data_IF_097359657668
#
_entry.id   IF_097359657668
#
_cell.length_a   1.000
_cell.length_b   1.000
_cell.length_c   1.000
_cell.angle_alpha   90.00
_cell.angle_beta   90.00
_cell.angle_gamma   90.00
#
_symmetry.space_group_name_H-M   'P 1'
#
loop_
_entity.id
_entity.type
_entity.pdbx_description
1 polymer ?
#
# COMPACT_ATOMS: atom_id res chain seq x y z
N UNK A 1 -40.55 33.31 -50.12
CA UNK A 1 -40.15 32.60 -51.12
C UNK A 1 -39.45 31.99 -50.92
N UNK A 2 -40.02 30.50 -50.36
CA UNK A 2 -39.71 29.22 -50.82
C UNK A 2 -38.19 29.11 -50.78
N UNK A 3 -37.84 27.42 -49.89
CA UNK A 3 -37.95 26.47 -49.82
C UNK A 3 -37.19 25.51 -50.72
N UNK A 4 -36.34 24.24 -50.13
CA UNK A 4 -35.83 23.65 -50.98
C UNK A 4 -34.65 23.01 -51.89
N UNK A 5 -33.53 22.85 -52.10
CA UNK A 5 -33.40 21.57 -52.01
C UNK A 5 -32.37 20.50 -51.74
N UNK A 6 -32.22 19.41 -51.19
CA UNK A 6 -31.03 18.67 -51.64
C UNK A 6 -31.88 17.61 -53.16
N UNK A 7 -30.92 17.51 -54.01
CA UNK A 7 -31.15 16.06 -54.65
C UNK A 7 -29.26 15.71 -54.60
N UNK A 8 -29.21 13.86 -54.58
CA UNK A 8 -29.93 13.54 -55.06
C UNK A 8 -29.27 12.05 -55.78
N UNK A 9 -29.29 10.87 -55.52
CA UNK A 9 -28.80 10.07 -55.75
C UNK A 9 -27.91 9.87 -56.94
N UNK A 10 -26.12 8.84 -57.15
CA UNK A 10 -26.37 7.89 -58.19
C UNK A 10 -25.68 8.00 -59.43
N UNK A 11 -24.59 7.99 -59.36
CA UNK A 11 -24.17 6.71 -60.48
C UNK A 11 -22.50 6.21 -59.90
N UNK A 12 -22.61 4.89 -60.13
CA UNK A 12 -20.92 4.57 -60.20
C UNK A 12 -20.52 3.85 -61.56
N UNK A 13 -19.77 4.52 -62.36
CA UNK A 13 -18.41 3.24 -63.11
C UNK A 13 -17.11 3.33 -62.72
N UNK A 14 -16.82 1.88 -62.73
CA UNK A 14 -15.36 2.04 -63.36
C UNK A 14 -14.11 2.00 -62.75
N UNK A 15 -13.54 0.69 -62.55
CA UNK A 15 -11.96 0.66 -62.17
C UNK A 15 -10.81 1.64 -62.51
N UNK A 16 -10.24 2.28 -61.28
CA UNK A 16 -8.49 1.86 -61.64
C UNK A 16 -7.38 3.05 -62.66
N UNK A 17 -6.52 3.03 -62.22
CA UNK A 17 -5.66 2.86 -61.03
C UNK A 17 -5.00 3.87 -60.71
N UNK A 18 -4.40 3.90 -59.61
CA UNK A 18 -3.98 4.96 -58.74
C UNK A 18 -1.93 5.10 -58.96
N UNK A 19 -1.21 5.99 -59.15
CA UNK A 19 -0.14 6.03 -59.44
C UNK A 19 0.71 6.29 -58.19
N UNK A 20 1.88 6.39 -57.98
CA UNK A 20 2.95 6.43 -57.18
C UNK A 20 3.32 7.94 -57.01
N UNK A 21 3.50 8.43 -55.96
CA UNK A 21 4.30 9.71 -55.73
C UNK A 21 5.53 9.26 -54.36
N UNK A 22 7.19 9.71 -54.67
CA UNK A 22 8.16 9.62 -54.34
C UNK A 22 7.76 10.39 -52.37
N UNK A 23 8.61 9.77 -51.42
CA UNK A 23 9.70 10.82 -50.74
C UNK A 23 9.50 12.16 -50.01
N UNK A 24 9.61 12.04 -49.23
CA UNK A 24 10.35 13.24 -48.09
C UNK A 24 10.76 12.89 -46.74
N UNK A 25 12.11 13.77 -46.85
CA UNK A 25 13.26 13.11 -45.70
C UNK A 25 13.04 13.52 -44.45
N UNK A 26 13.49 13.09 -43.52
CA UNK A 26 13.37 13.41 -42.12
C UNK A 26 13.77 12.39 -40.89
N UNK A 27 14.58 11.13 -40.76
CA UNK A 27 15.52 10.15 -39.96
C UNK A 27 16.72 10.45 -39.98
N UNK A 28 17.54 10.10 -39.41
CA UNK A 28 19.03 9.90 -39.24
C UNK A 28 19.00 8.56 -39.63
N UNK A 29 20.48 8.18 -39.98
CA UNK A 29 20.56 6.49 -40.08
C UNK A 29 20.89 6.16 -39.07
N UNK A 30 20.82 4.44 -38.98
CA UNK A 30 20.44 3.75 -37.56
C UNK A 30 22.18 3.31 -37.06
N UNK A 31 22.71 3.70 -36.47
CA UNK A 31 24.12 3.41 -36.01
C UNK A 31 24.45 1.40 -35.35
N UNK A 32 25.27 1.36 -36.20
CA UNK A 32 25.50 -0.56 -36.16
C UNK A 32 25.80 -0.50 -34.61
N UNK A 33 25.44 -2.15 -34.19
CA UNK A 33 25.67 -3.10 -33.50
C UNK A 33 24.81 -3.47 -32.34
N UNK A 34 23.75 -4.05 -32.39
CA UNK A 34 22.99 -4.89 -31.34
C UNK A 34 22.30 -6.42 -31.69
N UNK A 35 22.46 -7.23 -31.90
CA UNK A 35 21.87 -8.81 -32.12
C UNK A 35 20.69 -8.31 -31.74
N UNK A 36 19.57 -8.83 -33.02
CA UNK A 36 18.00 -9.65 -33.03
C UNK A 36 18.44 -10.61 -31.67
N UNK A 37 16.85 -10.86 -30.72
CA UNK A 37 17.19 -12.12 -30.07
C UNK A 37 16.35 -13.05 -31.24
N UNK A 38 16.89 -14.08 -30.92
CA UNK A 38 16.66 -15.30 -32.12
C UNK A 38 15.28 -16.50 -31.29
N UNK A 39 14.79 -16.86 -31.99
CA UNK A 39 13.44 -18.05 -31.84
C UNK A 39 13.92 -19.43 -31.59
N UNK A 40 13.53 -19.68 -30.60
CA UNK A 40 13.70 -21.32 -30.25
C UNK A 40 13.99 -22.36 -31.23
N UNK A 41 14.98 -22.32 -32.38
CA UNK A 41 14.79 -23.75 -33.26
C UNK A 41 15.26 -25.05 -32.45
N UNK A 42 14.96 -26.22 -32.89
CA UNK A 42 14.63 -27.59 -32.68
C UNK A 42 16.64 -27.97 -32.56
N UNK A 43 16.28 -28.91 -31.61
CA UNK A 43 18.01 -28.81 -31.52
C UNK A 43 18.65 -30.33 -32.42
N UNK A 44 19.87 -30.01 -32.93
CA UNK A 44 21.07 -30.95 -33.83
C UNK A 44 20.85 -32.38 -33.19
N UNK A 45 21.17 -33.61 -34.22
CA UNK A 45 21.54 -34.92 -33.86
C UNK A 45 22.72 -35.19 -33.21
N UNK A 46 22.83 -36.05 -31.69
CA UNK A 46 23.57 -36.16 -31.29
C UNK A 46 24.71 -37.14 -32.34
N UNK A 47 26.02 -36.49 -31.98
CA UNK A 47 27.29 -37.89 -33.06
C UNK A 47 28.16 -38.38 -31.97
N UNK A 48 27.88 -39.16 -32.02
CA UNK A 48 29.30 -40.59 -31.31
C UNK A 48 29.94 -41.03 -29.85
N UNK A 49 29.60 -41.81 -29.62
CA UNK A 49 30.41 -42.55 -28.58
C UNK A 49 29.87 -42.98 -27.14
N UNK A 50 29.22 -44.40 -26.72
CA UNK A 50 30.07 -45.37 -26.20
C UNK A 50 28.84 -46.12 -26.10
N UNK A 51 28.94 -47.59 -26.13
CA UNK A 51 27.86 -48.84 -26.34
C UNK A 51 27.49 -48.83 -24.25
N UNK A 52 26.02 -48.55 -24.55
CA UNK A 52 25.55 -48.99 -22.88
C UNK A 52 25.21 -50.79 -22.38
N UNK A 53 26.15 -51.09 -21.24
CA UNK A 53 26.28 -52.20 -20.37
C UNK A 53 24.88 -52.92 -20.43
N UNK A 54 25.02 -54.24 -20.58
CA UNK A 54 23.86 -54.80 -20.55
C UNK A 54 22.67 -54.64 -19.36
N UNK A 55 21.30 -54.32 -19.78
CA UNK A 55 20.41 -54.28 -18.69
C UNK A 55 19.29 -53.48 -18.58
N UNK A 56 19.17 -52.23 -20.09
CA UNK A 56 18.55 -50.81 -20.08
C UNK A 56 17.40 -51.19 -21.39
N UNK A 57 15.91 -50.80 -20.98
CA UNK A 57 14.88 -51.43 -21.60
C UNK A 57 14.10 -50.46 -21.48
N UNK A 58 13.95 -49.00 -21.76
CA UNK A 58 13.19 -48.03 -22.51
C UNK A 58 11.77 -48.19 -22.69
N UNK A 59 11.05 -47.44 -21.81
CA UNK A 59 9.34 -47.34 -22.29
C UNK A 59 9.04 -47.52 -23.74
N UNK A 60 8.35 -48.28 -24.10
CA UNK A 60 7.56 -47.96 -25.32
C UNK A 60 6.52 -46.98 -25.34
N UNK A 61 6.49 -45.49 -26.21
CA UNK A 61 5.58 -44.75 -26.13
C UNK A 61 4.63 -44.88 -27.10
N UNK A 62 3.10 -44.43 -26.64
CA UNK A 62 2.19 -44.95 -27.76
C UNK A 62 2.35 -44.74 -29.28
N UNK A 63 2.05 -45.42 -30.65
CA UNK A 63 1.92 -44.61 -31.58
C UNK A 63 1.41 -43.39 -32.27
N UNK A 64 1.85 -43.15 -32.88
CA UNK A 64 0.83 -41.72 -33.41
C UNK A 64 0.29 -42.09 -34.35
N UNK A 65 -0.61 -42.13 -34.99
CA UNK A 65 -1.38 -41.97 -36.31
C UNK A 65 -2.59 -42.76 -36.15
N UNK A 66 -3.65 -42.38 -35.66
CA UNK A 66 -4.60 -42.65 -36.37
C UNK A 66 -6.11 -41.99 -36.12
N UNK A 67 -6.72 -41.36 -37.01
CA UNK A 67 -7.52 -40.47 -37.47
C UNK A 67 -9.02 -41.43 -36.94
N UNK A 68 -10.01 -40.41 -35.98
CA UNK A 68 -11.00 -40.78 -35.53
C UNK A 68 -12.28 -41.36 -36.31
N UNK A 69 -12.57 -42.22 -36.59
CA UNK A 69 -13.52 -42.38 -37.50
C UNK A 69 -14.96 -41.76 -37.41
N UNK A 70 -16.22 -41.44 -38.22
CA UNK A 70 -16.60 -40.82 -38.34
C UNK A 70 -17.91 -41.57 -37.63
N UNK A 71 -18.68 -40.44 -36.78
CA UNK A 71 -19.86 -41.18 -35.68
C UNK A 71 -20.82 -41.45 -36.27
N UNK A 72 -21.18 -42.75 -36.34
CA UNK A 72 -22.27 -43.37 -37.33
C UNK A 72 -23.59 -43.55 -35.95
N UNK A 73 -25.18 -43.36 -36.17
CA UNK A 73 -25.52 -43.80 -35.11
C UNK A 73 -26.41 -45.54 -34.80
N UNK A 74 -25.65 -45.95 -33.71
CA UNK A 74 -25.89 -47.35 -33.57
C UNK A 74 -25.89 -47.96 -32.01
N UNK A 75 -27.15 -48.71 -32.01
CA UNK A 75 -27.42 -49.37 -31.27
C UNK A 75 -27.14 -49.87 -30.24
N UNK A 76 -27.26 -50.15 -28.62
CA UNK A 76 -27.35 -51.38 -28.24
C UNK A 76 -25.92 -52.00 -27.72
N UNK A 77 -25.69 -52.06 -26.65
CA UNK A 77 -24.61 -53.11 -25.87
C UNK A 77 -23.89 -52.72 -24.89
N UNK A 78 -23.71 -53.81 -23.71
CA UNK A 78 -23.47 -53.61 -22.62
C UNK A 78 -22.28 -54.54 -22.06
N UNK A 79 -21.00 -53.79 -21.18
CA UNK A 79 -20.47 -54.35 -21.26
C UNK A 79 -20.18 -55.36 -19.50
N UNK A 80 -19.70 -55.74 -19.42
CA UNK A 80 -19.86 -56.28 -17.70
C UNK A 80 -18.93 -55.75 -16.41
N UNK A 81 -20.22 -56.09 -15.59
CA UNK A 81 -19.91 -55.48 -14.65
C UNK A 81 -18.67 -56.20 -13.47
N UNK A 82 -17.42 -55.57 -12.97
CA UNK A 82 -16.66 -56.32 -12.07
C UNK A 82 -16.78 -55.89 -11.16
N UNK A 83 -17.00 -56.72 -9.71
CA UNK A 83 -17.03 -56.07 -8.80
C UNK A 83 -15.72 -56.49 -7.40
N UNK A 84 -15.17 -54.92 -7.45
CA UNK A 84 -14.24 -55.08 -6.33
C UNK A 84 -13.51 -54.06 -6.17
N UNK A 85 -13.30 -53.24 -4.67
CA UNK A 85 -12.05 -52.69 -4.35
C UNK A 85 -11.78 -51.21 -4.71
N UNK A 86 -12.25 -50.35 -3.41
CA UNK A 86 -11.22 -49.21 -2.71
C UNK A 86 -11.06 -47.99 -4.62
N UNK A 87 -11.26 -46.76 -3.99
CA UNK A 87 -11.04 -45.61 -4.18
C UNK A 87 -11.62 -44.41 -4.34
N UNK A 88 -11.89 -44.24 -3.20
CA UNK A 88 -12.68 -42.46 -3.37
C UNK A 88 -12.65 -41.31 -4.46
N UNK A 89 -13.70 -41.01 -4.75
CA UNK A 89 -13.84 -40.10 -6.04
C UNK A 89 -12.45 -38.96 -5.70
N UNK A 90 -11.66 -39.22 -6.45
CA UNK A 90 -10.64 -38.46 -6.54
C UNK A 90 -11.05 -37.37 -7.66
N UNK A 91 -11.95 -36.40 -7.10
CA UNK A 91 -12.12 -35.24 -8.36
C UNK A 91 -10.84 -34.96 -8.72
N UNK A 92 -10.42 -34.94 -9.88
CA UNK A 92 -9.26 -34.29 -10.42
C UNK A 92 -8.80 -33.09 -9.85
N UNK A 93 -8.16 -32.83 -8.97
CA UNK A 93 -8.05 -31.35 -8.25
C UNK A 93 -7.14 -30.96 -9.76
N UNK A 94 -7.78 -29.74 -10.15
CA UNK A 94 -7.15 -28.70 -11.21
C UNK A 94 -5.91 -28.26 -10.57
N UNK A 95 -4.99 -28.34 -11.10
CA UNK A 95 -3.43 -28.13 -10.60
C UNK A 95 -3.31 -27.25 -10.56
N UNK A 96 -4.23 -26.33 -11.65
CA UNK A 96 -4.46 -24.46 -11.39
C UNK A 96 -4.63 -23.97 -10.36
N UNK A 97 -5.84 -25.14 -9.56
CA UNK A 97 -6.41 -24.51 -8.43
C UNK A 97 -6.00 -24.54 -7.28
N UNK A 98 -5.27 -25.07 -6.88
CA UNK A 98 -3.89 -25.35 -5.84
C UNK A 98 -2.66 -24.76 -6.01
N UNK A 99 -2.19 -24.41 -7.48
CA UNK A 99 -1.77 -22.89 -7.95
C UNK A 99 -1.77 -21.59 -7.40
N UNK A 100 -3.13 -21.48 -7.51
CA UNK A 100 -3.60 -20.38 -6.72
C UNK A 100 -4.52 -19.95 -5.56
N UNK A 101 -4.80 -21.68 -4.74
CA UNK A 101 -4.83 -21.38 -3.15
C UNK A 101 -3.25 -21.26 -3.07
N UNK A 102 -2.14 -21.69 -3.35
CA UNK A 102 -0.83 -21.75 -2.74
C UNK A 102 -0.73 -19.92 -2.75
N UNK A 103 -0.73 -19.46 -3.83
CA UNK A 103 -0.42 -18.14 -4.01
C UNK A 103 -1.33 -16.84 -3.24
N UNK A 104 -2.41 -17.77 -3.04
CA UNK A 104 -3.54 -16.78 -1.88
C UNK A 104 -2.53 -16.83 -0.28
N UNK A 105 -2.67 -17.98 -0.04
CA UNK A 105 -2.09 -18.40 0.93
C UNK A 105 -0.54 -17.78 1.22
N UNK A 106 0.39 -17.68 0.57
CA UNK A 106 1.50 -16.88 0.45
C UNK A 106 1.70 -15.56 0.44
N UNK A 107 0.27 -14.76 -0.04
CA UNK A 107 -0.28 -13.67 -0.33
C UNK A 107 -0.59 -12.96 0.90
N UNK A 108 -1.51 -13.96 2.15
CA UNK A 108 -2.26 -14.00 3.25
C UNK A 108 -0.66 -13.12 4.32
N UNK A 109 -0.25 -14.54 4.41
CA UNK A 109 1.04 -14.44 5.09
C UNK A 109 2.03 -13.83 5.11
N UNK A 110 2.13 -13.30 4.28
CA UNK A 110 3.28 -11.91 3.62
C UNK A 110 2.67 -10.80 4.46
N UNK A 111 1.94 -10.49 3.97
CA UNK A 111 0.66 -9.37 4.38
C UNK A 111 0.42 -9.82 6.54
N UNK A 112 0.43 -10.42 6.69
CA UNK A 112 0.44 -10.59 8.03
C UNK A 112 1.42 -10.40 8.88
N UNK A 113 2.56 -10.95 8.43
CA UNK A 113 4.33 -10.63 8.72
C UNK A 113 3.90 -9.11 8.57
N UNK A 114 3.91 -8.47 7.84
CA UNK A 114 3.67 -6.83 7.16
C UNK A 114 3.03 -6.16 8.58
N UNK A 115 2.07 -6.54 8.71
CA UNK A 115 1.21 -5.78 9.59
C UNK A 115 1.77 -6.02 10.97
N UNK A 116 1.94 -7.12 11.28
CA UNK A 116 2.79 -7.64 12.61
C UNK A 116 3.96 -6.69 12.75
N UNK A 117 4.89 -6.11 11.66
CA UNK A 117 6.23 -5.53 11.88
C UNK A 117 5.26 -4.24 11.81
N UNK A 118 4.83 -3.69 11.40
CA UNK A 118 4.36 -2.25 11.14
C UNK A 118 3.83 -2.18 12.75
N UNK A 119 2.87 -2.61 13.33
CA UNK A 119 2.31 -2.44 14.41
C UNK A 119 3.09 -2.76 15.82
N UNK A 120 4.55 -3.38 15.24
CA UNK A 120 5.59 -3.75 16.33
C UNK A 120 6.14 -2.36 16.23
N UNK A 121 6.72 -1.66 15.47
CA UNK A 121 7.35 -0.93 15.34
C UNK A 121 6.76 0.14 15.51
N UNK A 122 5.07 0.59 15.47
CA UNK A 122 4.29 1.62 15.96
C UNK A 122 4.37 1.34 17.09
N UNK A 123 4.41 0.55 18.15
CA UNK A 123 4.03 0.27 19.74
C UNK A 123 5.81 0.42 20.47
N UNK A 124 6.55 0.37 19.49
CA UNK A 124 7.89 1.11 20.42
C UNK A 124 8.38 2.78 19.93
N UNK A 125 7.74 3.26 18.75
CA UNK A 125 7.30 4.93 18.87
C UNK A 125 6.94 5.47 19.85
N UNK A 126 5.24 4.88 19.95
CA UNK A 126 4.86 5.11 21.15
C UNK A 126 5.09 4.83 22.32
N UNK A 127 6.22 4.17 23.06
CA UNK A 127 6.43 3.69 24.11
C UNK A 127 8.08 4.33 23.94
N UNK A 128 8.08 4.96 23.42
CA UNK A 128 9.25 6.25 23.04
C UNK A 128 8.86 7.23 23.58
N UNK A 129 7.73 7.79 23.18
CA UNK A 129 7.03 8.88 23.15
C UNK A 129 6.45 9.03 24.68
N UNK A 130 5.93 8.45 24.82
CA UNK A 130 5.06 8.11 25.99
C UNK A 130 6.21 8.35 27.51
N UNK A 131 7.46 7.54 26.91
CA UNK A 131 8.66 7.94 28.19
C UNK A 131 9.15 9.17 28.36
N UNK A 132 9.28 9.56 27.12
CA UNK A 132 9.77 11.14 26.81
C UNK A 132 8.88 12.41 27.45
N UNK A 133 7.68 11.95 27.36
CA UNK A 133 6.20 13.06 27.65
C UNK A 133 6.52 12.70 29.32
N UNK A 134 6.62 11.23 29.57
CA UNK A 134 6.78 11.05 31.07
C UNK A 134 7.73 11.96 31.35
N UNK A 135 9.04 11.29 31.44
CA UNK A 135 10.10 12.28 32.03
C UNK A 135 10.01 13.75 31.75
N UNK A 136 9.78 14.33 30.95
CA UNK A 136 9.24 16.13 30.51
C UNK A 136 8.26 16.08 31.81
N UNK A 137 6.73 15.57 32.10
CA UNK A 137 5.85 15.77 33.15
C UNK A 137 6.59 15.77 34.21
N UNK A 138 7.06 14.54 34.87
CA UNK A 138 7.42 14.45 36.05
C UNK A 138 8.52 15.21 36.54
N UNK A 139 9.49 15.08 35.99
CA UNK A 139 10.83 15.12 36.19
C UNK A 139 10.93 17.06 36.31
N UNK A 140 10.57 17.78 36.68
CA UNK A 140 10.00 18.70 37.52
C UNK A 140 11.79 20.22 36.62
N UNK A 141 13.01 19.61 37.24
CA UNK A 141 13.81 20.49 36.48
C UNK A 141 14.40 20.40 34.90
N UNK A 142 13.50 19.04 34.13
CA UNK A 142 13.62 18.91 32.72
C UNK A 142 12.29 20.05 32.37
N UNK A 143 11.05 19.76 32.68
CA UNK A 143 10.06 20.61 32.34
C UNK A 143 10.44 22.12 32.40
N UNK A 144 11.11 22.46 34.04
CA UNK A 144 11.44 24.26 34.17
C UNK A 144 12.45 24.71 32.42
N UNK A 145 13.41 24.21 32.41
CA UNK A 145 14.42 23.60 31.61
C UNK A 145 13.89 24.08 30.28
N UNK A 146 12.90 22.75 29.68
CA UNK A 146 12.75 22.97 28.35
C UNK A 146 11.44 24.55 28.14
N UNK A 147 10.79 24.71 29.30
CA UNK A 147 10.00 26.01 29.31
C UNK A 147 10.73 27.46 28.91
N UNK A 148 11.84 27.43 29.53
CA UNK A 148 12.96 28.04 29.32
C UNK A 148 13.60 28.41 28.03
N UNK A 149 13.57 27.39 26.97
CA UNK A 149 14.49 27.50 25.93
C UNK A 149 13.58 26.54 25.06
N UNK A 150 12.52 27.63 24.48
CA UNK A 150 12.25 27.64 23.44
C UNK A 150 11.84 27.19 22.10
N UNK A 151 14.15 27.54 21.89
CA UNK A 151 15.31 26.67 20.62
C UNK A 151 14.79 25.40 20.98
N UNK A 152 14.28 24.71 21.80
CA UNK A 152 14.46 23.38 21.89
C UNK A 152 13.10 23.00 20.90
N UNK A 153 12.01 23.86 21.24
CA UNK A 153 10.94 23.39 20.35
C UNK A 153 11.17 23.47 18.71
N UNK A 154 11.98 24.88 18.22
CA UNK A 154 11.93 25.00 17.04
C UNK A 154 13.23 24.31 16.51
N UNK A 155 14.06 23.75 16.93
CA UNK A 155 14.75 22.45 16.46
C UNK A 155 14.36 21.05 16.40
N UNK A 156 13.56 20.89 17.32
CA UNK A 156 12.84 19.56 17.14
C UNK A 156 12.02 19.30 16.36
N UNK A 157 11.34 20.76 15.79
CA UNK A 157 10.35 20.98 14.75
C UNK A 157 11.16 20.78 13.50
N UNK A 158 11.85 21.63 12.92
CA UNK A 158 12.95 21.51 11.80
C UNK A 158 13.59 20.31 11.52
N UNK A 159 13.99 19.58 12.88
CA UNK A 159 14.48 18.00 12.45
C UNK A 159 13.63 16.94 12.16
N UNK A 160 12.32 16.91 12.80
CA UNK A 160 11.16 16.38 12.16
C UNK A 160 10.90 16.72 10.75
N UNK A 161 10.70 17.80 10.21
CA UNK A 161 10.69 18.26 8.94
C UNK A 161 11.53 17.67 8.01
N UNK A 162 12.99 17.78 8.49
CA UNK A 162 13.97 17.38 7.34
C UNK A 162 14.05 15.78 7.66
N UNK A 163 13.38 15.31 8.68
CA UNK A 163 13.52 13.80 8.46
C UNK A 163 12.19 13.12 7.73
N UNK A 164 11.63 14.02 7.64
CA UNK A 164 9.90 13.77 7.20
C UNK A 164 10.35 13.65 5.74
N UNK A 165 10.78 14.67 5.41
CA UNK A 165 11.12 15.02 3.92
C UNK A 165 12.41 13.90 3.33
N UNK A 166 13.09 13.67 3.69
CA UNK A 166 14.23 12.64 3.36
C UNK A 166 13.62 10.97 3.38
N UNK A 167 12.66 10.72 4.47
CA UNK A 167 12.18 9.34 3.85
C UNK A 167 10.81 9.69 3.30
N UNK A 168 10.23 10.96 2.34
CA UNK A 168 9.42 10.74 1.61
C UNK A 168 10.33 11.37 0.25
N UNK A 169 10.90 11.64 0.09
CA UNK A 169 11.78 11.85 -1.10
C UNK A 169 12.90 11.30 -1.37
N UNK A 170 13.80 10.25 -0.62
CA UNK A 170 14.61 9.32 -0.72
C UNK A 170 13.83 7.75 -0.37
N UNK A 171 14.17 7.03 -1.52
CA UNK A 171 13.12 5.70 -1.25
C UNK A 171 13.92 4.75 -0.86
N UNK A 172 15.73 5.20 -1.21
CA UNK A 172 16.62 3.96 -0.45
C UNK A 172 16.89 4.08 0.80
N UNK A 173 16.38 5.41 1.57
CA UNK A 173 16.61 5.57 2.77
C UNK A 173 15.58 4.71 3.53
N UNK A 174 14.08 5.40 3.08
CA UNK A 174 13.12 4.58 3.93
C UNK A 174 13.10 2.75 3.98
N UNK A 175 13.60 2.16 2.33
CA UNK A 175 13.46 0.84 2.09
C UNK A 175 14.80 0.07 2.37
N UNK A 176 15.92 0.12 2.38
CA UNK A 176 16.79 0.17 2.42
C UNK A 176 17.22 -0.04 4.49
N UNK A 177 18.08 -1.39 4.68
CA UNK A 177 17.98 -1.77 6.30
C UNK A 177 20.15 -1.09 5.62
N UNK A 178 20.72 -0.99 6.98
CA UNK A 178 20.06 -0.02 8.30
C UNK A 178 19.60 1.04 8.61
N UNK A 179 19.47 1.94 7.56
CA UNK A 179 19.22 3.29 7.22
C UNK A 179 17.67 3.70 7.55
N UNK A 180 16.91 2.67 7.02
CA UNK A 180 15.27 2.84 7.08
C UNK A 180 14.99 2.90 8.81
N UNK A 181 15.65 2.24 9.58
CA UNK A 181 15.33 2.25 11.45
C UNK A 181 16.11 3.22 12.26
N UNK A 182 17.33 3.57 11.78
CA UNK A 182 17.97 5.18 12.19
C UNK A 182 17.28 6.15 11.70
N UNK A 183 16.70 6.29 10.70
CA UNK A 183 16.18 7.48 10.39
C UNK A 183 14.39 7.28 10.86
N UNK A 184 13.86 6.39 10.87
CA UNK A 184 12.87 6.04 11.81
C UNK A 184 12.90 6.21 12.89
N UNK A 185 13.80 5.80 13.17
CA UNK A 185 14.80 6.03 15.38
C UNK A 185 14.29 7.70 15.36
N UNK A 186 15.40 8.19 14.65
CA UNK A 186 15.95 9.39 14.95
C UNK A 186 14.59 10.56 15.01
N UNK A 187 13.71 10.16 13.81
CA UNK A 187 12.05 10.85 13.53
C UNK A 187 11.34 10.47 14.58
N UNK A 188 11.52 9.00 15.15
CA UNK A 188 10.34 8.94 16.73
C UNK A 188 11.58 9.97 17.70
N UNK A 189 12.57 10.23 18.14
CA UNK A 189 13.05 11.01 19.14
C UNK A 189 13.00 12.58 19.14
N UNK A 190 12.63 12.89 17.56
CA UNK A 190 12.41 14.53 17.32
C UNK A 190 11.19 14.73 17.17
N UNK A 191 10.39 13.94 17.11
CA UNK A 191 8.50 14.15 17.26
C UNK A 191 8.56 13.51 18.66
N UNK A 192 8.72 13.08 19.29
CA UNK A 192 8.86 12.79 20.88
C UNK A 192 9.02 13.91 21.72
N UNK A 193 10.22 14.13 21.15
CA UNK A 193 10.31 15.74 21.75
C UNK A 193 9.50 16.89 21.69
N UNK A 194 9.74 17.05 20.37
CA UNK A 194 8.44 18.23 20.17
C UNK A 194 6.76 17.76 20.82
N UNK A 195 6.45 16.74 21.38
CA UNK A 195 5.20 16.01 21.62
C UNK A 195 5.64 16.48 23.37
N UNK A 196 6.68 15.92 23.65
CA UNK A 196 7.06 16.12 25.07
C UNK A 196 6.93 17.78 25.23
N UNK A 197 7.69 18.64 24.49
CA UNK A 197 8.10 20.26 24.51
C UNK A 197 5.95 20.94 24.98
N UNK A 198 5.40 19.91 23.55
CA UNK A 198 4.00 20.87 24.11
C UNK A 198 3.28 20.61 24.80
N UNK A 199 3.27 19.09 25.05
CA UNK A 199 2.84 18.73 26.46
C UNK A 199 3.11 18.94 27.90
N UNK A 200 4.35 20.00 27.97
CA UNK A 200 4.84 20.22 29.06
C UNK A 200 4.30 22.10 29.22
N UNK A 201 3.41 22.30 28.39
CA UNK A 201 2.31 23.63 28.73
C UNK A 201 1.57 23.03 29.59
N UNK A 202 1.08 21.87 29.44
CA UNK A 202 -0.49 21.26 30.26
C UNK A 202 -0.60 20.67 31.76
N UNK A 203 -1.02 20.57 32.21
CA UNK A 203 -1.58 19.86 34.01
C UNK A 203 -1.33 18.12 33.44
N UNK A 204 -0.18 17.86 34.12
CA UNK A 204 -0.07 16.09 33.91
C UNK A 204 -1.44 15.12 34.10
N UNK A 205 -2.30 15.54 35.35
CA UNK A 205 -3.57 14.71 34.70
C UNK A 205 -4.15 15.13 33.57
N UNK A 206 -4.22 16.26 33.06
CA UNK A 206 -4.82 16.59 31.72
C UNK A 206 -4.09 15.69 30.46
N UNK A 207 -2.74 15.41 30.78
CA UNK A 207 -2.17 14.81 29.65
C UNK A 207 -2.33 13.36 29.78
N UNK A 208 -2.32 12.71 31.42
CA UNK A 208 -2.52 11.68 31.48
C UNK A 208 -4.07 11.20 30.90
N UNK A 209 -5.03 11.82 30.93
CA UNK A 209 -6.56 11.65 30.81
C UNK A 209 -6.40 11.91 29.15
N UNK A 210 -5.74 12.77 28.23
CA UNK A 210 -5.53 12.95 26.58
C UNK A 210 -4.87 11.08 26.39
N UNK A 211 -3.92 10.99 27.17
CA UNK A 211 -3.39 9.57 26.66
C UNK A 211 -3.89 8.50 26.55
N UNK A 212 -5.33 8.28 27.81
CA UNK A 212 -6.21 7.21 27.91
C UNK A 212 -7.66 7.33 26.57
N UNK A 213 -7.38 8.40 26.33
CA UNK A 213 -9.03 9.01 25.32
C UNK A 213 -7.70 8.51 24.00
N UNK A 214 -6.82 9.25 23.79
CA UNK A 214 -6.60 8.73 22.54
C UNK A 214 -5.91 7.43 22.29
N UNK A 215 -5.88 6.60 23.29
CA UNK A 215 -5.16 5.32 23.40
C UNK A 215 -6.84 3.95 23.05
N UNK A 216 -8.33 4.95 23.80
CA UNK A 216 -8.84 4.06 23.43
C UNK A 216 -9.54 4.31 22.15
N UNK A 217 -9.51 5.56 21.68
CA UNK A 217 -9.76 5.96 20.39
C UNK A 217 -9.29 5.45 19.19
N UNK A 218 -7.83 5.27 19.18
CA UNK A 218 -6.71 4.57 18.46
C UNK A 218 -7.20 2.76 18.05
N UNK A 219 -7.37 2.66 19.52
CA UNK A 219 -7.93 1.02 19.29
C UNK A 219 -9.37 1.16 18.64
N UNK A 220 -10.26 1.64 19.05
CA UNK A 220 -11.54 1.08 18.48
C UNK A 220 -11.24 1.76 16.74
N UNK A 221 -11.07 2.68 16.74
CA UNK A 221 -10.44 3.26 15.03
C UNK A 221 -9.96 2.54 14.66
N UNK A 222 -9.36 1.17 14.75
CA UNK A 222 -8.04 0.49 14.26
C UNK A 222 -8.82 -0.97 14.26
N UNK A 223 -9.40 -1.41 15.54
CA UNK A 223 -10.83 -2.45 15.51
C UNK A 223 -11.82 -2.06 14.46
N UNK A 224 -12.29 -1.31 14.38
CA UNK A 224 -13.04 -0.30 13.08
C UNK A 224 -12.60 -0.89 11.72
N UNK A 225 -11.52 -0.41 11.62
CA UNK A 225 -10.80 -0.45 10.22
C UNK A 225 -10.55 -2.26 10.17
N UNK A 226 -10.31 -2.72 10.14
CA UNK A 226 -10.12 -4.25 10.90
C UNK A 226 -11.48 -4.74 10.23
N UNK A 227 -12.70 -4.46 10.76
CA UNK A 227 -13.78 -5.35 10.65
C UNK A 227 -14.72 -5.12 9.30
N UNK A 228 -14.68 -3.29 8.99
CA UNK A 228 -16.11 -2.61 8.28
C UNK A 228 -15.65 -3.01 6.67
N UNK A 229 -16.56 -3.36 6.16
CA UNK A 229 -16.61 -3.64 5.06
C UNK A 229 -16.56 -2.52 3.83
N UNK A 230 -16.74 -1.12 4.67
CA UNK A 230 -16.55 -0.04 3.87
C UNK A 230 -15.23 0.12 3.91
N UNK A 231 -14.63 1.10 2.13
CA UNK A 231 -13.82 1.29 1.78
C UNK A 231 -13.22 2.85 1.87
N UNK A 232 -12.74 3.08 2.68
CA UNK A 232 -12.22 4.47 2.89
C UNK A 232 -10.74 4.84 2.25
N UNK A 233 -10.11 3.76 1.14
CA UNK A 233 -9.45 4.14 0.49
C UNK A 233 -9.42 4.84 -0.39
N UNK A 234 -10.38 5.26 -1.02
CA UNK A 234 -10.88 5.77 -1.73
C UNK A 234 -11.44 7.72 -1.23
N UNK A 235 -10.75 7.81 -0.16
CA UNK A 235 -10.95 8.87 -0.01
C UNK A 235 -10.02 9.92 0.26
N UNK A 236 -8.61 9.25 -0.09
CA UNK A 236 -7.72 10.12 -0.28
C UNK A 236 -7.21 11.34 -0.52
N UNK A 237 -7.95 11.61 -1.42
CA UNK A 237 -8.39 13.20 -2.14
C UNK A 237 -9.08 13.94 -1.15
N UNK A 238 -9.93 13.38 -0.64
CA UNK A 238 -11.11 14.23 0.53
C UNK A 238 -10.07 14.40 1.57
N UNK A 239 -9.29 13.50 2.40
CA UNK A 239 -8.30 13.71 3.08
C UNK A 239 -7.35 14.28 2.93
N UNK A 240 -6.74 14.37 1.87
CA UNK A 240 -5.76 15.20 1.83
C UNK A 240 -6.13 17.13 1.05
N UNK A 241 -7.44 17.08 0.83
CA UNK A 241 -7.47 18.53 0.85
C UNK A 241 -8.18 19.13 2.34
N UNK A 242 -8.38 18.27 3.03
CA UNK A 242 -9.48 18.82 4.58
C UNK A 242 -8.19 19.00 5.32
N UNK A 243 -6.57 18.33 5.31
CA UNK A 243 -5.70 18.50 5.63
C UNK A 243 -4.95 19.94 5.42
N UNK A 244 -4.92 20.56 3.88
CA UNK A 244 -4.76 21.50 3.43
C UNK A 244 -5.68 22.52 4.62
N UNK A 245 -7.31 22.45 4.58
CA UNK A 245 -8.13 23.27 4.91
C UNK A 245 -7.23 23.67 6.05
N UNK A 246 -7.23 22.75 6.96
CA UNK A 246 -7.03 22.48 8.27
C UNK A 246 -5.83 23.27 8.78
N UNK A 247 -4.48 22.89 7.87
CA UNK A 247 -3.46 23.88 7.58
C UNK A 247 -3.56 25.50 7.36
N UNK A 248 -4.63 26.13 6.61
CA UNK A 248 -4.91 27.26 6.37
C UNK A 248 -5.36 27.76 7.67
N UNK A 249 -6.49 26.92 8.24
CA UNK A 249 -7.36 26.90 9.23
C UNK A 249 -6.24 27.82 10.75
N UNK A 250 -5.16 26.42 10.71
CA UNK A 250 -4.13 26.56 11.56
C UNK A 250 -3.11 27.93 11.64
N UNK A 251 -3.28 28.61 10.22
CA UNK A 251 -2.31 30.08 9.87
C UNK A 251 -3.20 30.88 10.82
N UNK A 252 -4.41 31.23 10.30
CA UNK A 252 -6.00 31.80 10.74
C UNK A 252 -5.68 31.74 12.12
N UNK A 253 -6.35 30.54 12.70
CA UNK A 253 -6.10 30.47 14.24
C UNK A 253 -4.93 31.59 15.10
N UNK A 254 -3.53 30.95 14.55
CA UNK A 254 -2.48 31.56 15.07
C UNK A 254 -2.64 33.17 15.21
N UNK A 255 -3.33 33.84 14.40
CA UNK A 255 -3.66 34.99 14.36
C UNK A 255 -5.02 35.74 15.27
N UNK A 256 -5.68 35.04 15.16
CA UNK A 256 -6.98 35.18 16.28
C UNK A 256 -7.01 34.13 17.71
N UNK A 257 -5.93 33.65 18.53
CA UNK A 257 -6.26 33.26 19.60
C UNK A 257 -7.56 32.90 20.49
N UNK A 258 -7.99 32.25 20.49
CA UNK A 258 -9.18 32.20 22.04
C UNK A 258 -9.48 30.89 22.19
N UNK A 259 -10.37 30.56 23.01
CA UNK A 259 -11.13 29.02 23.30
C UNK A 259 -11.48 28.35 22.47
N UNK A 260 -12.56 29.39 21.75
CA UNK A 260 -13.80 28.44 20.68
C UNK A 260 -12.88 28.37 19.88
N UNK A 261 -11.98 29.26 19.38
CA UNK A 261 -10.67 28.81 17.78
C UNK A 261 -10.29 27.10 18.40
N UNK A 262 -9.82 27.38 19.41
CA UNK A 262 -8.70 26.30 19.99
C UNK A 262 -9.69 25.31 19.86
N UNK A 263 -10.89 25.36 20.72
CA UNK A 263 -11.97 24.00 20.68
C UNK A 263 -12.61 23.27 19.34
N UNK A 264 -12.48 24.32 18.12
CA UNK A 264 -12.91 24.20 17.24
C UNK A 264 -11.98 23.43 16.16
N UNK A 265 -10.78 24.32 15.76
CA UNK A 265 -9.75 23.75 15.36
C UNK A 265 -9.23 22.34 15.48
N UNK A 266 -8.96 22.09 17.41
CA UNK A 266 -8.68 20.73 17.73
C UNK A 266 -9.90 19.68 17.28
N UNK A 267 -10.82 19.75 17.68
CA UNK A 267 -12.30 19.34 17.41
C UNK A 267 -12.03 18.00 15.81
N UNK A 268 -11.69 19.17 14.83
CA UNK A 268 -11.82 19.06 13.26
C UNK A 268 -10.38 17.92 12.81
N UNK A 269 -9.32 18.75 13.71
CA UNK A 269 -8.37 18.35 13.59
C UNK A 269 -7.82 16.25 14.07
N UNK A 270 -8.82 16.92 15.59
CA UNK A 270 -9.02 15.09 15.62
C UNK A 270 -10.15 14.45 15.06
N UNK A 271 -11.07 14.83 14.60
CA UNK A 271 -11.76 13.92 13.62
C UNK A 271 -11.21 13.33 11.97
N UNK A 272 -10.10 14.43 11.77
CA UNK A 272 -9.24 14.50 10.62
C UNK A 272 -8.37 13.25 10.38
N UNK A 273 -7.49 13.44 11.52
CA UNK A 273 -6.59 12.48 11.93
C UNK A 273 -6.74 11.17 12.11
N UNK A 274 -8.12 11.03 12.99
CA UNK A 274 -9.05 9.81 13.13
C UNK A 274 -9.88 9.29 11.78
N UNK A 275 -9.72 9.80 10.85
CA UNK A 275 -10.69 9.28 9.41
C UNK A 275 -8.93 8.93 8.98
N UNK A 276 -7.71 9.77 8.97
CA UNK A 276 -6.50 9.02 8.32
C UNK A 276 -6.46 8.03 9.09
N UNK A 277 -6.45 7.73 10.39
CA UNK A 277 -6.13 6.47 10.97
C UNK A 277 -6.69 5.11 10.28
N UNK A 278 -7.90 5.44 10.35
CA UNK A 278 -9.07 4.51 9.23
C UNK A 278 -8.25 4.40 8.11
N UNK A 279 -7.80 5.17 7.12
CA UNK A 279 -7.15 5.35 6.00
C UNK A 279 -6.25 4.32 6.12
N UNK A 280 -5.69 4.72 6.73
CA UNK A 280 -4.15 4.36 6.88
C UNK A 280 -3.97 2.90 7.11
N UNK A 281 -4.94 2.61 8.50
CA UNK A 281 -5.15 0.99 8.74
C UNK A 281 -5.56 0.63 7.01
N UNK A 282 -6.54 0.54 6.86
CA UNK A 282 -7.05 0.26 5.65
C UNK A 282 -5.87 -0.28 4.36
N UNK A 283 -5.36 1.17 3.97
CA UNK A 283 -4.11 0.94 3.19
C UNK A 283 -3.05 -0.34 3.62
N UNK A 284 -2.91 -0.38 4.45
CA UNK A 284 -1.74 -1.51 5.02
C UNK A 284 -2.24 -2.53 5.09
N UNK A 285 -3.50 -2.79 5.69
CA UNK A 285 -4.24 -3.93 5.88
C UNK A 285 -4.30 -4.49 4.38
N UNK A 286 -4.63 -4.39 3.22
CA UNK A 286 -5.30 -4.18 2.23
C UNK A 286 -6.14 -5.50 1.95
N UNK A 287 -5.90 -5.84 0.31
CA UNK A 287 -7.20 -6.84 0.30
C UNK A 287 -8.05 -6.85 -0.96
N UNK A 288 -9.58 -6.48 -0.33
CA UNK A 288 -10.34 -6.26 -2.00
C UNK A 288 -10.56 -4.48 -1.86
N UNK A 289 -9.67 -3.95 -0.92
CA UNK A 289 -9.71 -2.53 -1.24
C UNK A 289 -8.74 -1.75 -2.47
N UNK A 290 -9.67 -1.02 -2.93
CA UNK A 290 -8.79 -0.37 -4.29
C UNK A 290 -6.99 -0.06 -4.38
N UNK A 291 -6.46 0.47 -3.14
CA UNK A 291 -5.39 0.42 -2.78
C UNK A 291 -4.52 0.01 -1.70
N UNK A 292 -3.51 -0.44 -1.66
CA UNK A 292 -2.83 -1.09 -0.63
C UNK A 292 -1.25 -1.17 -0.63
N UNK A 293 -0.71 -0.67 0.32
CA UNK A 293 0.88 -0.30 0.46
C UNK A 293 1.31 -1.70 0.29
N UNK A 294 2.71 -1.61 -0.42
CA UNK A 294 3.64 -2.77 -0.61
C UNK A 294 4.09 -3.15 0.97
N UNK A 295 4.27 -4.49 0.85
CA UNK A 295 5.15 -5.01 2.09
C UNK A 295 6.48 -4.70 2.04
N UNK A 296 7.12 -3.97 1.19
CA UNK A 296 8.39 -3.31 1.61
C UNK A 296 8.32 -1.96 2.18
N UNK A 297 7.36 -1.28 1.90
CA UNK A 297 6.97 0.21 2.60
C UNK A 297 6.36 0.06 4.47
N UNK A 298 7.02 -0.38 5.43
CA UNK A 298 6.64 -0.72 6.54
C UNK A 298 6.94 0.50 7.61
N UNK A 299 8.14 1.06 7.05
CA UNK A 299 8.79 1.79 7.39
C UNK A 299 7.90 3.14 7.14
N UNK A 300 7.28 3.43 6.29
CA UNK A 300 6.13 4.21 5.38
C UNK A 300 5.16 4.10 6.28
N UNK A 301 4.09 2.77 6.38
CA UNK A 301 3.49 2.90 6.53
C UNK A 301 3.12 2.95 8.49
N UNK A 302 4.14 2.58 9.43
CA UNK A 302 4.32 3.15 10.22
C UNK A 302 4.75 4.62 11.07
N UNK A 303 5.42 5.16 10.28
CA UNK A 303 5.44 6.53 10.26
C UNK A 303 3.73 7.15 10.26
N UNK A 304 2.86 7.00 9.04
CA UNK A 304 1.77 7.47 8.96
C UNK A 304 1.09 7.23 10.28
N UNK A 305 0.75 5.72 10.22
CA UNK A 305 -0.10 5.34 11.73
C UNK A 305 0.40 5.88 13.05
N UNK A 306 2.28 6.27 13.16
CA UNK A 306 2.41 7.13 14.22
C UNK A 306 2.07 8.17 13.95
N UNK A 307 1.88 9.37 13.01
CA UNK A 307 1.84 10.59 12.84
C UNK A 307 0.28 10.63 13.02
N UNK A 308 -0.23 9.67 12.89
CA UNK A 308 -2.11 9.85 13.01
C UNK A 308 -2.64 9.81 14.82
N UNK A 309 -1.76 9.12 15.10
CA UNK A 309 -1.89 8.88 16.50
C UNK A 309 -1.59 9.90 17.53
N UNK A 310 -0.36 10.60 16.85
CA UNK A 310 -0.07 11.62 18.40
C UNK A 310 -0.74 12.98 17.57
N UNK A 311 -0.95 12.96 15.95
CA UNK A 311 -1.73 14.44 16.15
C UNK A 311 -3.03 14.07 16.82
N UNK A 312 -3.67 12.63 16.79
CA UNK A 312 -5.19 12.61 17.65
C UNK A 312 -4.83 12.88 18.90
N UNK A 313 -3.88 12.84 19.53
CA UNK A 313 -3.34 12.83 20.71
C UNK A 313 -3.25 14.48 21.23
N UNK A 314 -1.94 15.63 19.99
CA UNK A 314 -2.26 16.76 20.73
C UNK A 314 -3.82 17.18 20.84
N UNK A 315 -4.72 17.10 19.86
CA UNK A 315 -5.96 17.73 19.53
C UNK A 315 -6.48 17.27 20.34
N UNK A 316 -6.62 15.87 21.00
CA UNK A 316 -7.39 15.55 22.18
C UNK A 316 -7.05 16.69 23.40
N UNK A 317 -5.45 16.68 23.56
CA UNK A 317 -5.07 17.13 24.91
C UNK A 317 -5.34 18.70 24.90
N UNK A 318 -5.20 19.48 23.27
CA UNK A 318 -5.80 20.65 23.27
C UNK A 318 -7.55 21.04 23.74
N UNK A 319 -8.04 19.98 23.15
CA UNK A 319 -9.56 20.09 23.54
C UNK A 319 -9.75 19.70 25.00
N UNK A 320 -9.02 18.97 25.39
CA UNK A 320 -8.99 19.00 27.31
C UNK A 320 -8.74 20.14 27.65
N UNK A 321 -6.79 20.77 27.22
CA UNK A 321 -7.06 21.45 28.45
C UNK A 321 -7.61 23.14 27.85
N UNK A 322 -8.40 23.50 26.74
CA UNK A 322 -9.29 24.71 26.56
C UNK A 322 -10.15 24.04 27.64
N UNK A 323 -11.37 23.21 27.61
CA UNK A 323 -11.94 23.20 28.39
C UNK A 323 -12.30 23.26 29.64
N UNK A 324 -10.81 23.48 30.01
CA UNK A 324 -10.78 22.86 31.76
C UNK A 324 -10.26 24.48 32.55
N UNK A 325 -9.62 25.09 31.01
CA UNK A 325 -9.11 26.19 31.55
C UNK A 325 -10.34 27.44 31.18
#
# INVERSE_FOLDING_TARGET
MTTWQAPGAGFYPGQGPYPYPQQNPGYPPPQEGYPYPQQPGYPPPYSGGNPPGPGFIPPQGPPYGEAPPPVGPGFGGIPPQHPGMYGSGAYAEDPMQDEIKGFEFNDKTIRNGFIRKVYSILMCQLVITLGMISLFLYHKPTQQWVMRHSEVFWIAFAMTIVLIICMACCTSVRRKAPMNYIFLFLFTLAEALLMSVAASTYKSEEVMLAVGITAAVCLGLTLFAFQTKIDFTGLHTVLFVAVLVLIIFGFIAMIWPGKTMTLVYASLGALIFSMYLIYDTQMMIGGKHKFSISPEEYIFAALSLYLDVVNIFLYVLAIIGASRD
#
